data_IF_174910613156
#
_entry.id   IF_174910613156
#
_cell.length_a   1.000
_cell.length_b   1.000
_cell.length_c   1.000
_cell.angle_alpha   90.00
_cell.angle_beta   90.00
_cell.angle_gamma   90.00
#
_symmetry.space_group_name_H-M   'P 1'
#
loop_
_entity.id
_entity.type
_entity.pdbx_description
1 polymer ?
#
# COMPACT_ATOMS: atom_id res chain seq x y z
N UNK A 1 -16.53 16.98 11.93
CA UNK A 1 -16.10 16.76 10.37
C UNK A 1 -14.76 16.10 10.38
N UNK A 2 -14.46 15.32 9.33
CA UNK A 2 -13.24 14.49 8.78
C UNK A 2 -12.29 15.42 7.76
N UNK A 3 -11.31 15.76 7.96
CA UNK A 3 -10.71 17.38 7.57
C UNK A 3 -10.09 16.29 6.17
N UNK A 4 -9.98 16.61 4.91
CA UNK A 4 -9.72 15.97 3.76
C UNK A 4 -8.40 16.20 3.90
N UNK A 5 -7.64 16.56 5.02
CA UNK A 5 -5.98 16.72 5.03
C UNK A 5 -5.71 15.11 5.47
N UNK A 6 -6.52 14.77 6.36
CA UNK A 6 -6.23 13.56 7.09
C UNK A 6 -6.34 12.31 6.65
N UNK A 7 -7.33 12.43 5.32
CA UNK A 7 -7.87 11.15 4.42
C UNK A 7 -6.61 11.13 3.66
N UNK A 8 -5.72 12.31 3.03
CA UNK A 8 -4.44 12.50 2.71
C UNK A 8 -3.27 11.81 2.90
N UNK A 9 -3.52 12.40 4.04
CA UNK A 9 -2.23 12.05 4.95
C UNK A 9 -2.55 10.24 4.74
N UNK A 10 -3.47 10.11 5.27
CA UNK A 10 -3.16 8.35 5.94
C UNK A 10 -3.24 7.14 4.26
N UNK A 11 -3.89 8.67 3.14
CA UNK A 11 -3.11 7.68 1.75
C UNK A 11 -1.79 7.80 1.53
N UNK A 12 -0.98 8.81 2.19
CA UNK A 12 0.67 8.50 1.91
C UNK A 12 0.82 7.28 2.50
N UNK A 13 1.17 8.06 3.81
CA UNK A 13 1.38 6.81 5.12
C UNK A 13 0.78 5.56 4.34
N UNK A 14 0.12 4.81 3.99
CA UNK A 14 -0.08 3.64 3.17
C UNK A 14 0.80 3.43 1.61
N UNK A 15 0.93 4.50 0.83
CA UNK A 15 2.12 4.57 -0.28
C UNK A 15 3.53 4.41 0.88
N UNK A 16 3.86 4.48 1.40
CA UNK A 16 4.99 4.51 1.82
C UNK A 16 5.68 2.75 3.04
N UNK A 17 4.06 2.55 3.80
CA UNK A 17 4.00 0.93 3.60
C UNK A 17 3.89 0.06 3.06
N UNK A 18 3.49 0.48 1.69
CA UNK A 18 3.99 -0.64 0.52
C UNK A 18 5.46 -0.79 0.31
N UNK A 19 5.84 0.89 -0.09
CA UNK A 19 6.86 1.24 -0.52
C UNK A 19 7.72 -0.02 0.44
N UNK A 20 7.52 0.28 1.40
CA UNK A 20 8.81 -0.61 2.42
C UNK A 20 9.08 -1.95 2.13
N UNK A 21 7.74 -2.14 2.15
CA UNK A 21 7.53 -4.07 1.79
C UNK A 21 7.76 -4.32 0.60
N UNK A 22 7.52 -3.15 -0.54
CA UNK A 22 8.28 -3.83 -2.37
C UNK A 22 9.77 -3.42 -1.87
N UNK A 23 10.16 -2.40 -1.05
CA UNK A 23 11.51 -2.55 -1.05
C UNK A 23 12.32 -3.74 -0.08
N UNK A 24 11.97 -4.60 1.08
CA UNK A 24 11.59 -5.51 1.48
C UNK A 24 12.04 -7.06 0.78
N UNK A 25 10.90 -7.27 -0.28
CA UNK A 25 10.77 -8.05 -1.32
C UNK A 25 11.67 -7.88 -2.24
N UNK A 26 12.29 -7.10 -2.80
CA UNK A 26 13.44 -6.51 -4.10
C UNK A 26 14.55 -6.69 -3.43
N UNK A 27 14.80 -6.94 -2.02
CA UNK A 27 15.84 -6.69 -1.58
C UNK A 27 16.77 -8.28 -1.99
N UNK A 28 17.98 -8.64 -2.72
CA UNK A 28 18.47 -9.72 -3.35
C UNK A 28 18.89 -10.36 -1.90
N UNK A 29 19.39 -9.58 -0.82
CA UNK A 29 19.48 -10.54 0.69
C UNK A 29 18.46 -10.95 1.38
N UNK A 30 17.50 -10.47 1.14
CA UNK A 30 16.47 -11.25 2.05
C UNK A 30 15.51 -12.38 1.33
N UNK A 31 16.01 -12.93 0.35
CA UNK A 31 15.65 -14.37 -0.57
C UNK A 31 13.67 -14.71 -0.38
N UNK A 32 13.23 -13.44 0.05
CA UNK A 32 11.71 -13.61 -0.02
C UNK A 32 10.94 -13.67 -1.14
N UNK A 33 11.41 -14.23 -2.25
CA UNK A 33 10.55 -14.86 -3.49
C UNK A 33 11.36 -15.25 -4.06
N UNK A 34 10.75 -16.36 -4.77
CA UNK A 34 10.99 -17.38 -6.02
C UNK A 34 11.78 -17.03 -6.94
N UNK A 35 11.40 -15.62 -7.15
CA UNK A 35 11.92 -15.06 -8.45
C UNK A 35 12.66 -13.99 -7.88
N UNK A 36 14.12 -13.40 -8.41
CA UNK A 36 14.43 -12.83 -8.53
C UNK A 36 13.75 -11.02 -9.26
N UNK A 37 13.49 -10.66 -8.14
CA UNK A 37 12.47 -9.27 -8.65
C UNK A 37 14.04 -8.01 -9.25
N UNK A 38 13.91 -7.76 -10.33
CA UNK A 38 15.43 -6.69 -10.26
C UNK A 38 15.20 -5.47 -9.59
N UNK A 39 16.11 -5.15 -9.19
CA UNK A 39 15.79 -3.23 -8.41
C UNK A 39 15.29 -2.48 -9.62
N UNK A 40 15.14 -2.68 -10.87
CA UNK A 40 14.68 -1.87 -11.76
C UNK A 40 12.65 -1.92 -11.99
N UNK A 41 12.58 -3.28 -11.63
CA UNK A 41 11.14 -3.45 -11.68
C UNK A 41 10.60 -3.22 -10.13
N UNK A 42 11.58 -3.26 -9.08
CA UNK A 42 10.93 -2.76 -7.90
C UNK A 42 10.52 -1.07 -7.88
N UNK A 43 11.73 -0.29 -8.54
CA UNK A 43 11.38 1.33 -8.66
C UNK A 43 10.30 1.42 -9.65
N UNK A 44 10.21 0.53 -10.79
CA UNK A 44 9.35 1.05 -12.01
C UNK A 44 7.76 0.81 -10.76
N UNK A 45 7.37 -0.40 -10.12
CA UNK A 45 6.40 -0.85 -8.96
C UNK A 45 6.45 0.27 -8.27
N UNK A 46 6.97 1.39 -7.58
CA UNK A 46 6.82 2.02 -6.62
C UNK A 46 6.97 3.38 -7.10
N UNK A 47 7.16 3.72 -8.63
CA UNK A 47 6.81 4.94 -9.11
C UNK A 47 5.20 4.67 -9.94
N UNK A 48 4.79 3.34 -10.31
CA UNK A 48 3.07 3.71 -10.38
C UNK A 48 2.50 3.59 -9.25
N UNK A 49 3.08 3.14 -8.13
CA UNK A 49 2.35 3.36 -7.32
C UNK A 49 2.18 4.62 -7.10
N UNK A 50 3.18 5.07 -6.44
CA UNK A 50 2.99 6.83 -6.60
C UNK A 50 2.23 7.83 -7.53
N UNK A 51 2.36 7.66 -8.68
CA UNK A 51 1.42 8.33 -9.91
C UNK A 51 -0.16 7.60 -9.41
N UNK A 52 -0.22 6.77 -9.20
CA UNK A 52 -1.62 5.67 -8.72
C UNK A 52 -2.01 6.34 -7.49
N UNK A 53 -1.55 6.57 -5.91
CA UNK A 53 -1.98 7.54 -4.93
C UNK A 53 -1.97 8.47 -5.44
N UNK A 54 -1.25 9.49 -6.29
CA UNK A 54 -1.34 10.72 -6.34
C UNK A 54 -3.10 11.08 -7.18
N UNK A 55 -3.07 10.26 -8.28
CA UNK A 55 -4.60 10.37 -9.11
C UNK A 55 -5.70 10.13 -8.30
N UNK A 56 -5.73 9.31 -7.12
CA UNK A 56 -6.44 8.95 -6.10
C UNK A 56 -6.52 9.98 -5.39
N UNK A 57 -5.79 10.82 -5.12
CA UNK A 57 -5.79 11.86 -4.49
C UNK A 57 -6.42 13.18 -4.88
N UNK A 58 -5.79 13.61 -6.04
CA UNK A 58 -6.73 14.36 -7.10
C UNK A 58 -8.15 13.68 -7.08
N UNK A 59 -7.97 12.93 -7.63
CA UNK A 59 -9.41 12.88 -7.55
C UNK A 59 -10.33 13.20 -6.18
N UNK A 60 -10.06 12.66 -5.35
CA UNK A 60 -10.60 13.21 -3.87
C UNK A 60 -10.78 15.02 -4.25
N UNK A 61 -10.08 15.11 -4.22
CA UNK A 61 -9.98 17.20 -4.99
C UNK A 61 -11.11 17.77 -5.75
N UNK A 62 -10.94 16.75 -6.92
CA UNK A 62 -12.08 16.97 -7.86
C UNK A 62 -13.60 16.65 -7.57
N UNK A 63 -13.77 15.40 -7.13
CA UNK A 63 -15.32 14.77 -6.70
C UNK A 63 -15.48 13.90 -6.25
N UNK A 64 -16.21 13.60 -5.10
CA UNK A 64 -16.48 12.65 -3.94
C UNK A 64 -16.35 11.22 -4.80
N UNK A 65 -17.60 11.29 -5.68
CA UNK A 65 -17.60 9.95 -5.84
C UNK A 65 -15.97 9.23 -6.67
N UNK A 66 -15.65 9.79 -7.67
CA UNK A 66 -14.64 9.87 -8.14
C UNK A 66 -13.75 9.39 -7.41
N UNK A 67 -13.19 10.45 -6.67
CA UNK A 67 -12.31 9.83 -5.43
C UNK A 67 -12.47 8.65 -4.65
N UNK A 68 -13.56 8.62 -4.10
CA UNK A 68 -14.30 7.34 -3.54
C UNK A 68 -13.91 5.92 -4.25
N UNK A 69 -14.31 5.79 -5.69
CA UNK A 69 -14.04 4.79 -6.67
C UNK A 69 -12.40 4.81 -6.69
N UNK A 70 -11.78 5.88 -7.14
CA UNK A 70 -10.20 5.89 -7.71
C UNK A 70 -9.36 5.53 -6.37
N UNK A 71 -9.60 6.43 -5.46
CA UNK A 71 -8.58 5.83 -4.09
C UNK A 71 -8.85 4.85 -3.41
N UNK A 72 -10.13 4.68 -3.18
CA UNK A 72 -10.73 3.61 -2.87
C UNK A 72 -10.03 1.92 -4.01
N UNK A 73 -9.95 2.18 -5.14
CA UNK A 73 -9.56 1.20 -6.14
C UNK A 73 -8.01 1.07 -5.68
N UNK A 74 -7.29 2.49 -5.79
CA UNK A 74 -5.43 1.99 -5.19
C UNK A 74 -5.42 1.54 -3.78
N UNK A 75 -6.27 2.06 -3.12
CA UNK A 75 -5.95 1.42 -1.95
C UNK A 75 -5.84 -0.34 -1.54
N UNK A 76 -7.26 -0.67 -2.47
CA UNK A 76 -7.35 -2.29 -2.75
C UNK A 76 -6.01 -2.90 -3.53
N UNK A 77 -6.04 -2.06 -4.27
CA UNK A 77 -5.02 -2.62 -5.63
C UNK A 77 -3.70 -3.39 -4.57
N UNK A 78 -3.19 -2.42 -3.73
CA UNK A 78 -1.96 -2.24 -3.17
C UNK A 78 -2.75 -2.85 -1.70
N UNK A 79 -3.58 -3.36 -1.20
CA UNK A 79 -3.76 -3.68 0.06
C UNK A 79 -3.61 -5.44 -0.81
N UNK A 80 -4.02 -6.08 -1.89
CA UNK A 80 -3.70 -7.26 -2.39
C UNK A 80 -2.24 -7.44 -2.82
N UNK A 81 -1.55 -6.00 -2.77
CA UNK A 81 -0.06 -6.44 -2.98
C UNK A 81 0.76 -6.58 -1.52
N UNK A 82 -0.14 -6.08 -0.36
CA UNK A 82 0.89 -6.31 0.37
C UNK A 82 0.60 -7.32 0.81
N UNK A 83 -1.02 -8.41 1.01
CA UNK A 83 -1.65 -9.57 1.09
C UNK A 83 -0.57 -10.61 0.29
N UNK A 84 -0.08 -10.77 -1.12
CA UNK A 84 0.90 -11.00 -1.96
C UNK A 84 2.12 -11.27 -1.25
N UNK A 85 3.10 -9.94 -0.56
CA UNK A 85 3.93 -10.17 -0.12
C UNK A 85 4.16 -11.04 1.11
N UNK A 86 2.97 -11.35 2.12
CA UNK A 86 3.32 -11.79 3.22
C UNK A 86 2.39 -13.42 2.78
N UNK A 87 2.52 -13.34 1.52
CA UNK A 87 1.92 -14.66 1.21
C UNK A 87 3.55 -15.46 0.71
N UNK A 88 4.04 -14.31 0.16
CA UNK A 88 5.46 -14.48 -0.47
C UNK A 88 6.84 -15.04 0.68
N UNK A 89 6.52 -14.11 1.89
CA UNK A 89 7.36 -14.58 3.00
C UNK A 89 7.10 -15.31 3.97
N UNK A 90 5.89 -16.09 3.94
CA UNK A 90 5.37 -17.49 4.18
C UNK A 90 6.30 -18.57 3.45
N UNK A 91 5.94 -18.49 2.29
CA UNK A 91 6.69 -19.79 1.18
C UNK A 91 8.29 -19.74 1.32
N UNK A 92 8.34 -18.20 1.57
CA UNK A 92 10.56 -18.13 1.46
C UNK A 92 11.31 -18.92 2.70
N UNK A 93 12.32 -19.47 2.09
CA UNK A 93 13.73 -19.73 3.06
C UNK A 93 14.37 -18.69 3.72
N UNK A 94 13.59 -17.45 3.93
CA UNK A 94 14.79 -16.24 5.11
C UNK A 94 14.38 -16.91 6.16
N UNK A 95 15.49 -15.57 6.57
CA UNK A 95 15.27 -15.80 7.94
C UNK A 95 14.24 -15.25 9.01
N UNK A 96 13.83 -16.05 10.28
CA UNK A 96 12.54 -15.73 10.91
C UNK A 96 12.66 -14.42 11.07
N UNK A 97 13.89 -13.45 11.47
CA UNK A 97 13.50 -12.20 11.66
C UNK A 97 13.25 -11.36 10.38
N UNK A 98 13.24 -11.35 9.33
CA UNK A 98 13.12 -11.02 8.13
C UNK A 98 11.85 -11.21 7.73
N UNK A 99 11.08 -12.47 8.21
CA UNK A 99 9.90 -12.50 8.03
C UNK A 99 9.14 -12.04 8.80
N UNK A 100 9.47 -12.11 10.13
CA UNK A 100 8.49 -11.22 11.20
C UNK A 100 8.86 -9.90 10.73
N UNK A 101 9.69 -9.06 10.60
CA UNK A 101 9.81 -8.15 10.01
C UNK A 101 8.85 -7.59 8.78
N UNK A 102 8.76 -8.74 8.03
CA UNK A 102 7.44 -8.09 6.60
C UNK A 102 6.13 -8.40 7.14
N UNK A 103 5.95 -9.16 8.26
CA UNK A 103 4.63 -9.63 8.74
C UNK A 103 3.88 -8.43 9.58
N UNK A 104 4.64 -7.83 10.15
CA UNK A 104 4.73 -6.51 10.75
C UNK A 104 4.42 -5.71 10.17
N UNK A 105 5.04 -5.23 9.34
CA UNK A 105 5.22 -4.23 7.81
C UNK A 105 3.42 -4.44 7.26
N UNK A 106 3.54 -5.58 6.95
CA UNK A 106 2.86 -5.73 6.15
C UNK A 106 0.99 -5.82 6.72
N UNK A 107 0.80 -6.37 8.10
CA UNK A 107 0.13 -5.82 8.94
C UNK A 107 -0.38 -4.43 9.37
N UNK A 108 0.84 -4.09 9.58
CA UNK A 108 0.87 -2.38 10.11
C UNK A 108 -0.12 -1.45 8.66
N UNK A 109 0.61 -2.22 7.57
CA UNK A 109 0.11 -1.55 6.03
C UNK A 109 -1.40 -2.02 5.53
N UNK A 110 -1.75 -3.10 5.99
CA UNK A 110 -3.28 -3.36 5.84
C UNK A 110 -4.34 -2.52 6.64
N UNK A 111 -3.71 -2.56 7.90
CA UNK A 111 -4.26 -2.04 8.83
C UNK A 111 -4.53 -0.30 8.54
N UNK A 112 -3.58 0.41 7.71
CA UNK A 112 -3.69 1.84 7.89
C UNK A 112 -4.42 1.77 6.22
N UNK A 113 -4.37 0.83 5.69
CA UNK A 113 -5.21 1.03 3.96
C UNK A 113 -6.95 0.37 4.46
N UNK A 114 -7.06 -0.73 5.60
CA UNK A 114 -8.64 -1.08 6.00
C UNK A 114 -9.00 0.41 6.88
N UNK A 115 -7.83 1.48 7.37
CA UNK A 115 -8.38 2.95 8.36
C UNK A 115 -8.97 3.36 6.98
N UNK A 116 -7.88 3.87 5.84
CA UNK A 116 -8.19 4.53 4.77
C UNK A 116 -9.38 4.36 4.37
N UNK A 117 -9.71 3.40 4.31
CA UNK A 117 -11.06 2.72 3.34
C UNK A 117 -12.17 3.15 4.19
N UNK A 118 -12.20 3.11 5.73
CA UNK A 118 -13.27 3.33 6.87
C UNK A 118 -13.23 5.14 6.69
N UNK A 119 -12.17 6.00 6.49
CA UNK A 119 -11.96 7.13 6.30
C UNK A 119 -12.85 7.68 4.75
N UNK A 120 -12.80 6.71 3.87
CA UNK A 120 -13.25 7.36 2.30
C UNK A 120 -14.51 7.14 2.59
N UNK A 121 -15.13 6.04 3.06
CA UNK A 121 -16.79 5.98 3.11
C UNK A 121 -17.24 6.71 4.02
N UNK A 122 -16.54 7.50 4.90
CA UNK A 122 -17.05 8.22 6.12
C UNK A 122 -17.05 9.72 5.46
N UNK A 123 -15.76 9.99 4.64
CA UNK A 123 -16.22 10.90 3.78
C UNK A 123 -17.34 11.21 3.01
N UNK A 124 -17.49 9.44 1.73
CA UNK A 124 -18.87 9.68 0.87
C UNK A 124 -19.94 10.11 1.93
N UNK A 125 -20.14 9.76 3.45
CA UNK A 125 -21.20 9.84 3.82
C UNK A 125 -21.51 11.21 4.58
N UNK A 126 -20.57 11.94 5.25
CA UNK A 126 -20.58 13.11 6.22
C UNK A 126 -21.16 14.18 5.45
N UNK A 127 -21.14 14.53 4.24
CA UNK A 127 -21.87 15.81 3.29
C UNK A 127 -22.95 14.70 2.18
#
# INVERSE_FOLDING_TARGET
MLKLTRLVAFAFVSFFCYGIVNWMMSTSHFHLQAKNISVAEMWQGLLIALVLYFLGVLAVYINRMLGFYVLGLVVLIYSLGLVSALMSGYQSTAGMEIKLALEVMGVIGLGINFYTLVLLTRWRRAN
#
